data_IF_529347517575
#
_entry.id   IF_529347517575
#
_cell.length_a   1.000
_cell.length_b   1.000
_cell.length_c   1.000
_cell.angle_alpha   90.00
_cell.angle_beta   90.00
_cell.angle_gamma   90.00
#
_symmetry.space_group_name_H-M   'P 1'
#
loop_
_entity.id
_entity.type
_entity.pdbx_description
1 polymer ?
#
# COMPACT_ATOMS: atom_id res chain seq x y z
N UNK A 1 -4.58 21.48 -13.03
CA UNK A 1 -4.30 20.27 -13.30
C UNK A 1 -5.56 19.89 -12.51
N UNK A 2 -5.85 18.20 -12.74
CA UNK A 2 -6.72 17.33 -11.83
C UNK A 2 -6.34 16.69 -10.97
N UNK A 3 -7.24 16.59 -9.90
CA UNK A 3 -6.40 15.58 -8.70
C UNK A 3 -7.21 14.61 -8.25
N UNK A 4 -6.81 13.34 -7.91
CA UNK A 4 -7.86 12.53 -6.93
C UNK A 4 -6.79 11.71 -5.78
N UNK A 5 -7.60 12.22 -4.78
CA UNK A 5 -6.71 12.06 -3.61
C UNK A 5 -8.19 10.63 -3.08
N UNK A 6 -6.76 9.29 -2.53
CA UNK A 6 -7.80 8.37 -2.49
C UNK A 6 -6.88 8.01 -0.99
N UNK A 7 -7.82 8.50 0.07
CA UNK A 7 -7.62 7.47 1.38
C UNK A 7 -8.40 5.99 1.66
N UNK A 8 -7.33 5.21 1.99
CA UNK A 8 -7.26 4.14 2.00
C UNK A 8 -7.24 3.44 3.67
N UNK A 9 -7.67 2.89 4.33
CA UNK A 9 -7.66 2.39 5.91
C UNK A 9 -6.60 1.22 5.72
N UNK A 10 -6.40 0.61 4.73
CA UNK A 10 -5.66 -0.55 4.66
C UNK A 10 -4.28 -0.58 2.99
N UNK A 11 -3.26 -1.12 3.53
CA UNK A 11 -2.30 -1.09 1.95
C UNK A 11 -3.34 -1.93 1.04
N UNK A 12 -2.51 -1.80 -0.24
CA UNK A 12 -3.12 -2.78 -1.42
C UNK A 12 -2.51 -4.30 -0.89
N UNK A 13 -3.59 -5.32 -0.36
CA UNK A 13 -2.91 -6.56 -0.15
C UNK A 13 -4.03 -7.48 -0.94
N UNK A 14 -3.44 -8.82 -1.22
CA UNK A 14 -4.48 -9.37 -1.68
C UNK A 14 -5.17 -10.34 -0.45
N UNK A 15 -5.38 -10.54 0.81
CA UNK A 15 -5.89 -10.57 1.73
C UNK A 15 -7.83 -10.27 1.81
N UNK A 16 -8.90 -11.18 2.33
CA UNK A 16 -9.76 -10.51 1.96
C UNK A 16 -10.30 -9.65 3.46
N UNK A 17 -10.67 -8.49 3.50
CA UNK A 17 -11.05 -7.18 4.39
C UNK A 17 -11.97 -6.63 4.26
N UNK A 18 -12.79 -6.83 5.00
CA UNK A 18 -13.90 -5.58 5.09
C UNK A 18 -12.76 -4.19 5.65
N UNK A 19 -13.08 -3.58 4.92
CA UNK A 19 -12.41 -2.22 4.05
C UNK A 19 -12.92 -1.08 4.36
N UNK A 20 -12.50 0.64 4.57
CA UNK A 20 -13.02 1.55 4.15
C UNK A 20 -12.07 2.52 3.29
N UNK A 21 -12.46 3.28 2.58
CA UNK A 21 -11.91 3.92 1.51
C UNK A 21 -12.51 5.55 1.33
N UNK A 22 -11.83 6.85 1.43
CA UNK A 22 -12.34 7.90 0.90
C UNK A 22 -11.74 8.09 -0.22
N UNK A 23 -12.07 8.75 -1.66
CA UNK A 23 -12.20 9.33 -2.67
C UNK A 23 -12.30 10.76 -2.88
N UNK A 24 -11.32 11.96 -2.87
CA UNK A 24 -11.89 13.30 -2.85
C UNK A 24 -11.15 13.67 -4.53
N UNK A 25 -12.01 13.90 -5.57
CA UNK A 25 -11.53 15.20 -6.37
C UNK A 25 -11.09 16.56 -6.31
N UNK A 26 -9.88 16.59 -6.51
CA UNK A 26 -9.91 18.24 -6.84
C UNK A 26 -9.52 18.86 -7.40
N UNK A 27 -9.08 19.99 -7.92
CA UNK A 27 -8.41 20.84 -9.36
C UNK A 27 -7.36 22.41 -8.56
N UNK A 28 -6.16 22.28 -9.33
CA UNK A 28 -5.60 23.45 -8.91
C UNK A 28 -6.02 24.52 -9.31
N UNK A 29 -6.04 25.69 -9.15
CA UNK A 29 -6.82 26.96 -9.21
C UNK A 29 -6.52 28.07 -9.06
N UNK A 30 -4.54 28.02 -8.80
CA UNK A 30 -3.69 29.04 -8.54
C UNK A 30 -3.87 30.31 -7.28
N UNK A 31 -4.57 29.87 -6.61
CA UNK A 31 -4.74 30.32 -4.81
C UNK A 31 -4.29 29.65 -3.59
N UNK A 32 -3.27 30.06 -3.02
CA UNK A 32 -3.08 28.27 -2.12
C UNK A 32 -3.96 28.46 -0.96
N UNK A 33 -4.06 27.40 -0.71
CA UNK A 33 -5.34 26.53 0.50
C UNK A 33 -3.96 25.95 1.49
N UNK A 34 -4.15 27.19 2.95
CA UNK A 34 -3.58 26.50 4.17
C UNK A 34 -3.89 25.21 4.34
N UNK A 35 -5.21 25.11 4.41
CA UNK A 35 -5.49 23.84 4.85
C UNK A 35 -4.87 22.87 3.95
N UNK A 36 -4.10 22.52 2.86
CA UNK A 36 -4.02 21.81 2.50
C UNK A 36 -2.46 21.61 2.68
N UNK A 37 -1.73 22.33 4.23
CA UNK A 37 -0.35 22.16 4.42
C UNK A 37 -0.21 20.75 5.04
N UNK A 38 -1.03 20.39 5.98
CA UNK A 38 -1.10 18.87 6.71
C UNK A 38 -0.88 17.88 5.68
N UNK A 39 -1.51 17.81 4.48
CA UNK A 39 -0.95 16.53 3.53
C UNK A 39 0.09 16.83 3.03
N UNK A 40 0.59 18.02 3.01
CA UNK A 40 2.00 18.04 2.67
C UNK A 40 2.95 17.79 3.18
N UNK A 41 2.83 18.25 4.09
CA UNK A 41 3.39 18.12 5.25
C UNK A 41 4.05 16.75 5.84
N UNK A 42 2.49 15.86 6.00
CA UNK A 42 2.83 14.00 5.80
C UNK A 42 3.61 13.93 5.20
N UNK A 43 3.15 14.04 3.58
CA UNK A 43 4.60 13.26 2.32
C UNK A 43 5.95 13.42 2.80
N UNK A 44 6.13 15.12 2.66
CA UNK A 44 7.66 15.55 3.53
C UNK A 44 8.20 14.81 4.40
N UNK A 45 7.15 14.31 5.56
CA UNK A 45 7.75 13.79 6.33
C UNK A 45 8.03 12.34 6.05
N UNK A 46 7.81 11.33 5.36
CA UNK A 46 7.41 10.19 4.71
C UNK A 46 8.36 9.71 3.70
N UNK A 47 8.90 10.93 2.99
CA UNK A 47 9.47 10.71 1.81
C UNK A 47 10.78 11.02 2.67
N UNK A 48 11.16 11.57 3.48
CA UNK A 48 12.65 12.29 3.98
C UNK A 48 13.17 11.07 4.45
N UNK A 49 11.89 10.16 4.96
CA UNK A 49 12.18 8.59 5.47
C UNK A 49 13.32 7.62 4.41
N UNK A 50 12.62 8.34 3.10
CA UNK A 50 12.78 7.30 1.98
C UNK A 50 14.90 7.28 1.65
N UNK A 51 15.03 6.83 1.25
CA UNK A 51 16.64 6.73 0.78
C UNK A 51 16.97 7.46 -0.74
N UNK A 52 15.93 7.14 -1.53
CA UNK A 52 15.75 6.73 -3.22
C UNK A 52 14.71 7.55 -3.84
N UNK A 53 13.83 8.53 -3.42
CA UNK A 53 12.68 9.43 -3.71
C UNK A 53 12.86 10.53 -2.78
N UNK A 54 12.40 11.55 -3.60
CA UNK A 54 12.11 13.38 -2.76
C UNK A 54 10.55 13.20 -3.12
N UNK A 55 10.24 14.37 -2.19
CA UNK A 55 8.92 14.38 -2.36
C UNK A 55 8.65 15.14 -3.94
N UNK A 56 9.53 16.23 -3.82
CA UNK A 56 9.35 17.44 -5.11
C UNK A 56 9.61 16.73 -6.10
N UNK A 57 10.36 15.46 -6.57
CA UNK A 57 10.28 15.00 -7.97
C UNK A 57 9.51 14.01 -8.09
N UNK A 58 8.03 14.03 -7.27
CA UNK A 58 7.01 12.67 -7.33
C UNK A 58 5.64 13.74 -7.03
N UNK A 59 5.36 14.83 -6.50
CA UNK A 59 4.82 15.48 -6.49
C UNK A 59 5.28 17.07 -6.23
N UNK A 60 4.65 17.59 -6.77
CA UNK A 60 5.30 19.56 -6.65
C UNK A 60 4.44 19.97 -5.50
N UNK A 61 4.93 20.12 -4.23
CA UNK A 61 4.42 20.69 -3.04
C UNK A 61 3.46 22.32 -3.60
N UNK A 62 4.03 22.96 -4.25
CA UNK A 62 4.03 24.05 -4.79
C UNK A 62 2.15 24.41 -5.52
N UNK A 63 2.41 23.13 -6.57
CA UNK A 63 0.90 22.91 -7.04
C UNK A 63 -0.08 22.15 -6.03
N UNK A 64 0.36 21.69 -4.74
CA UNK A 64 -0.62 20.67 -4.28
C UNK A 64 -1.17 21.74 -3.06
N UNK A 65 -0.11 22.49 -2.75
CA UNK A 65 -1.23 24.01 -2.20
C UNK A 65 -2.30 24.13 -2.21
N UNK A 66 -2.61 24.67 -3.81
CA UNK A 66 -3.26 25.22 -4.56
C UNK A 66 -4.57 24.42 -5.17
N UNK A 67 -4.36 23.01 -4.63
CA UNK A 67 -5.52 22.14 -4.96
C UNK A 67 -6.95 22.67 -4.26
N UNK A 68 -7.22 22.85 -4.69
CA UNK A 68 -9.27 22.67 -4.30
C UNK A 68 -9.72 21.66 -4.31
N UNK A 69 -10.01 20.96 -3.11
CA UNK A 69 -10.59 19.57 -3.14
C UNK A 69 -12.16 19.68 -3.13
N UNK A 70 -12.78 18.61 -3.58
CA UNK A 70 -14.55 19.12 -3.49
C UNK A 70 -14.63 18.36 -2.34
N UNK A 71 -16.10 18.61 -1.47
CA UNK A 71 -16.56 18.01 -0.42
C UNK A 71 -17.19 16.20 -0.76
N UNK A 72 -16.97 15.35 -0.06
CA UNK A 72 -17.20 14.34 -0.68
C UNK A 72 -19.17 14.56 -0.27
N UNK A 73 -19.65 13.61 -1.05
CA UNK A 73 -21.25 13.37 -0.53
C UNK A 73 -21.63 12.82 0.16
N UNK A 74 -22.87 13.62 0.45
CA UNK A 74 -23.33 14.32 2.42
C UNK A 74 -22.17 14.49 2.95
N UNK A 75 -21.08 15.21 3.39
CA UNK A 75 -20.48 15.69 3.87
C UNK A 75 -20.09 17.21 3.35
N UNK A 76 -19.99 18.06 4.83
CA UNK A 76 -20.60 19.48 4.60
C UNK A 76 -18.94 19.81 4.74
N UNK A 77 -17.80 19.45 4.88
CA UNK A 77 -16.44 19.85 5.20
C UNK A 77 -15.46 18.80 5.74
N UNK A 78 -14.27 18.62 5.17
CA UNK A 78 -13.40 17.61 5.32
C UNK A 78 -12.20 18.58 6.45
N UNK A 79 -11.04 18.00 6.59
CA UNK A 79 -10.09 18.34 6.64
C UNK A 79 -8.67 16.96 6.87
N UNK A 80 -7.26 17.62 6.86
CA UNK A 80 -6.50 16.26 6.80
C UNK A 80 -5.74 16.58 8.18
N UNK A 81 -5.77 15.36 8.78
CA UNK A 81 -5.57 15.21 9.92
C UNK A 81 -4.02 14.19 9.63
N UNK A 82 -2.61 14.54 10.46
CA UNK A 82 -1.66 13.27 10.28
C UNK A 82 -1.42 13.36 11.78
N UNK A 83 -0.25 12.30 12.32
CA UNK A 83 0.65 12.27 13.01
C UNK A 83 1.80 12.68 13.07
N UNK A 84 2.56 13.78 12.10
CA UNK A 84 3.51 14.93 11.96
C UNK A 84 3.81 15.27 13.08
N UNK A 85 5.38 16.18 13.41
CA UNK A 85 5.75 16.31 14.72
C UNK A 85 5.38 18.44 14.63
N UNK A 86 4.73 18.39 15.69
CA UNK A 86 4.97 19.88 15.66
C UNK A 86 6.27 20.20 16.53
N UNK A 87 5.96 21.92 17.05
CA UNK A 87 7.34 22.93 17.18
C UNK A 87 7.75 22.23 18.09
N UNK A 88 7.48 21.45 19.33
CA UNK A 88 7.92 21.13 20.07
C UNK A 88 8.60 19.44 20.17
N UNK A 89 8.51 19.19 18.99
CA UNK A 89 8.90 17.93 18.53
C UNK A 89 8.15 16.52 19.04
N UNK A 90 6.77 17.08 19.24
CA UNK A 90 6.14 15.90 19.41
C UNK A 90 4.98 15.78 18.32
N UNK A 91 4.67 14.17 18.27
CA UNK A 91 3.75 13.82 17.36
C UNK A 91 2.45 14.20 17.28
N UNK A 92 1.59 14.94 16.55
CA UNK A 92 0.33 15.61 16.48
C UNK A 92 -0.91 14.10 16.65
N UNK A 93 -1.81 13.96 17.36
CA UNK A 93 -2.80 12.94 17.37
C UNK A 93 -3.59 13.10 15.75
N UNK A 94 -3.57 11.60 15.31
CA UNK A 94 -3.91 11.66 14.14
C UNK A 94 -6.04 12.01 14.16
N UNK A 95 -6.45 11.89 15.27
CA UNK A 95 -8.08 12.57 15.74
C UNK A 95 -7.95 13.87 16.10
N UNK A 96 -9.03 14.18 16.10
CA UNK A 96 -9.15 16.04 16.82
C UNK A 96 -10.38 15.68 17.46
N UNK A 97 -10.65 15.56 18.54
CA UNK A 97 -11.29 15.56 19.54
C UNK A 97 -11.55 16.78 20.95
N UNK A 98 -13.27 17.24 20.83
CA UNK A 98 -13.39 17.77 21.78
C UNK A 98 -14.59 17.01 23.34
N UNK A 99 -14.56 17.42 24.27
CA UNK A 99 -14.93 17.28 25.31
C UNK A 99 -16.47 17.58 25.24
N UNK A 100 -17.47 16.58 25.97
CA UNK A 100 -18.71 16.76 25.50
C UNK A 100 -19.40 16.01 24.61
N UNK A 101 -18.71 15.14 23.66
CA UNK A 101 -19.55 14.85 22.59
C UNK A 101 -20.51 13.49 23.02
N UNK A 102 -21.84 13.70 22.28
CA UNK A 102 -23.10 12.79 22.55
C UNK A 102 -22.84 11.53 22.26
N UNK A 103 -22.33 10.76 21.65
CA UNK A 103 -21.91 9.40 21.17
C UNK A 103 -20.52 9.13 20.68
N UNK A 104 -19.86 7.76 20.30
CA UNK A 104 -18.72 7.55 19.90
C UNK A 104 -18.99 6.04 19.37
N UNK A 105 -18.22 5.94 17.84
CA UNK A 105 -17.83 4.97 17.31
C UNK A 105 -16.88 4.48 17.00
N UNK A 106 -16.39 3.57 17.54
CA UNK A 106 -14.53 3.44 16.96
C UNK A 106 -14.45 1.94 16.13
N UNK A 107 -14.12 1.78 15.54
CA UNK A 107 -14.06 0.51 13.76
C UNK A 107 -12.65 0.63 14.21
N UNK A 108 -11.84 -0.99 14.35
CA UNK A 108 -10.47 -0.84 14.67
C UNK A 108 -10.21 -2.70 14.55
N UNK A 109 -9.39 -3.04 13.57
CA UNK A 109 -8.81 -4.41 13.63
C UNK A 109 -8.20 -4.35 14.97
N UNK A 110 -7.03 -3.56 15.41
CA UNK A 110 -6.39 -3.39 16.56
C UNK A 110 -6.69 -2.66 17.63
N UNK A 111 -6.55 -2.89 19.06
CA UNK A 111 -7.74 -1.97 20.29
C UNK A 111 -6.11 -2.25 21.23
N UNK A 112 -5.20 -3.02 20.95
CA UNK A 112 -4.33 -3.07 22.35
C UNK A 112 -3.03 -3.00 21.58
N UNK A 113 -2.16 -2.33 22.36
CA UNK A 113 -0.47 -2.22 22.52
C UNK A 113 -0.12 -2.67 24.17
N UNK A 114 0.67 -3.72 24.00
CA UNK A 114 1.22 -3.85 25.09
C UNK A 114 0.72 -4.73 26.04
N UNK A 115 -0.73 -5.29 25.71
CA UNK A 115 -1.35 -5.52 26.53
C UNK A 115 -2.53 -4.80 27.23
N UNK A 116 -2.07 -3.57 26.79
CA UNK A 116 -3.16 -2.71 27.32
C UNK A 116 -4.05 -2.07 26.26
N UNK A 117 -5.28 -1.61 26.28
CA UNK A 117 -6.39 -0.83 25.63
C UNK A 117 -6.15 0.79 25.98
N UNK A 118 -4.76 1.29 26.45
CA UNK A 118 -5.28 3.02 26.59
C UNK A 118 -5.40 4.34 25.57
N UNK A 119 -5.53 3.60 24.13
CA UNK A 119 -5.76 4.23 23.38
C UNK A 119 -7.65 4.72 23.53
N UNK A 120 -8.03 3.43 23.92
CA UNK A 120 -9.76 3.50 24.60
C UNK A 120 -9.95 3.85 25.52
N UNK A 121 -9.16 3.75 26.59
CA UNK A 121 -8.72 4.28 27.43
C UNK A 121 -9.37 6.09 28.12
N UNK A 122 -8.41 6.55 26.61
CA UNK A 122 -7.91 7.99 26.62
C UNK A 122 -9.59 8.28 25.70
N UNK A 123 -9.80 7.61 24.80
CA UNK A 123 -10.92 8.22 24.08
C UNK A 123 -12.82 7.96 24.77
N UNK A 124 -12.66 7.12 26.20
CA UNK A 124 -14.12 7.07 27.25
C UNK A 124 -14.10 8.40 27.79
N UNK A 125 -12.94 9.75 28.27
CA UNK A 125 -13.23 10.70 28.39
C UNK A 125 -13.91 11.74 26.94
N UNK A 126 -13.84 11.27 26.24
CA UNK A 126 -14.72 12.44 25.46
C UNK A 126 -16.40 12.05 25.37
N UNK A 127 -17.09 10.71 25.48
CA UNK A 127 -18.39 10.20 25.26
C UNK A 127 -18.66 9.83 26.61
N UNK A 128 -20.14 9.78 26.88
CA UNK A 128 -20.59 8.93 27.84
C UNK A 128 -20.74 7.94 27.74
N UNK A 129 -20.50 6.93 28.76
CA UNK A 129 -20.21 5.39 28.73
C UNK A 129 -21.49 4.36 28.03
N UNK A 130 -22.54 5.16 28.49
CA UNK A 130 -23.79 4.49 27.63
C UNK A 130 -23.90 4.90 25.83
N UNK A 131 -23.04 5.99 25.53
CA UNK A 131 -23.16 6.02 24.21
C UNK A 131 -21.69 5.64 23.33
N UNK A 132 -20.87 4.79 23.93
CA UNK A 132 -19.40 4.32 23.39
C UNK A 132 -19.62 2.96 22.56
N UNK A 133 -19.24 2.75 21.01
CA UNK A 133 -19.59 1.24 20.37
C UNK A 133 -18.35 1.21 20.26
N UNK A 134 -17.94 0.44 19.79
CA UNK A 134 -16.41 -0.69 19.48
C UNK A 134 -16.50 -1.65 18.79
N UNK A 135 -16.38 -1.99 17.73
CA UNK A 135 -16.26 -2.78 16.38
C UNK A 135 -14.74 -3.02 15.88
N UNK A 136 -14.59 -4.08 16.01
CA UNK A 136 -13.43 -4.87 16.27
C UNK A 136 -12.94 -6.59 15.93
N UNK A 137 -12.12 -7.26 15.64
CA UNK A 137 -11.98 -8.38 15.70
C UNK A 137 -12.39 -9.16 17.02
N UNK A 138 -12.99 -10.74 16.61
CA UNK A 138 -13.62 -11.19 18.05
C UNK A 138 -12.16 -11.26 18.62
N UNK A 139 -11.36 -11.97 18.05
CA UNK A 139 -9.90 -11.95 19.08
C UNK A 139 -9.39 -11.03 19.83
N UNK A 140 -9.39 -9.58 19.12
CA UNK A 140 -9.00 -8.87 19.45
C UNK A 140 -9.67 -8.09 21.31
N UNK A 141 -11.50 -8.70 20.70
CA UNK A 141 -11.99 -8.27 22.28
C UNK A 141 -11.95 -9.45 23.26
N UNK A 142 -11.74 -11.00 22.70
CA UNK A 142 -11.77 -11.29 23.81
C UNK A 142 -9.97 -11.23 24.34
N UNK A 143 -9.22 -11.01 24.12
CA UNK A 143 -8.06 -10.42 24.39
C UNK A 143 -7.75 -9.92 25.36
N UNK A 144 -8.44 -8.36 25.02
CA UNK A 144 -8.67 -6.89 25.62
C UNK A 144 -9.35 -7.57 27.01
N UNK A 145 -10.58 -8.14 26.78
CA UNK A 145 -11.19 -9.12 27.90
C UNK A 145 -12.55 -7.93 28.28
N UNK A 146 -13.44 -8.27 28.93
CA UNK A 146 -14.74 -7.77 28.89
C UNK A 146 -14.33 -6.34 30.02
N UNK A 147 -13.92 -7.15 31.01
CA UNK A 147 -13.40 -5.84 32.48
C UNK A 147 -12.67 -4.57 31.48
N UNK A 148 -11.54 -4.89 31.17
CA UNK A 148 -10.94 -3.69 30.14
C UNK A 148 -11.78 -2.84 29.45
N UNK A 149 -12.77 -3.59 28.96
CA UNK A 149 -14.00 -2.80 27.92
C UNK A 149 -14.78 -2.31 28.40
N UNK A 150 -15.30 -2.19 29.87
CA UNK A 150 -16.22 -1.63 30.50
C UNK A 150 -16.78 -0.21 29.83
N UNK A 151 -17.99 -0.26 29.64
CA UNK A 151 -18.43 0.79 29.07
C UNK A 151 -18.49 1.18 27.46
N UNK A 152 -18.15 -0.05 26.83
CA UNK A 152 -18.01 0.10 25.42
C UNK A 152 -19.04 -0.89 25.11
N UNK A 153 -19.98 -0.64 23.97
CA UNK A 153 -21.07 -1.59 23.56
C UNK A 153 -20.03 -2.12 22.13
N UNK A 154 -19.40 -3.58 22.51
CA UNK A 154 -18.51 -4.16 21.59
C UNK A 154 -19.35 -4.98 20.18
N UNK A 155 -18.76 -4.91 19.28
CA UNK A 155 -19.30 -5.97 18.01
C UNK A 155 -18.34 -5.90 17.15
N UNK A 156 -18.39 -7.42 16.83
CA UNK A 156 -17.62 -8.31 15.75
C UNK A 156 -18.23 -8.94 14.73
N UNK A 157 -17.11 -9.05 13.24
CA UNK A 157 -17.94 -9.24 12.37
C UNK A 157 -19.15 -10.72 12.60
N UNK A 158 -20.13 -10.50 11.47
CA UNK A 158 -20.74 -11.84 11.68
C UNK A 158 -20.30 -12.81 11.20
N UNK A 159 -20.16 -13.83 11.87
CA UNK A 159 -19.67 -14.95 11.54
C UNK A 159 -20.03 -15.81 10.35
N UNK A 160 -21.57 -15.70 9.83
CA UNK A 160 -22.27 -15.89 9.44
C UNK A 160 -22.46 -15.83 7.67
N UNK A 161 -22.25 -14.62 7.83
CA UNK A 161 -21.53 -14.05 6.39
C UNK A 161 -20.59 -14.34 5.74
N UNK A 162 -19.44 -14.80 6.53
CA UNK A 162 -17.94 -14.99 6.55
C UNK A 162 -18.05 -16.32 5.78
N UNK A 163 -19.20 -17.34 6.01
CA UNK A 163 -19.36 -18.66 5.71
C UNK A 163 -20.01 -18.67 4.25
N UNK A 164 -21.12 -17.87 4.46
CA UNK A 164 -21.43 -17.65 2.91
C UNK A 164 -20.74 -17.27 1.55
N UNK A 165 -20.12 -16.79 1.75
CA UNK A 165 -19.11 -16.46 0.47
C UNK A 165 -17.67 -17.28 0.65
N UNK A 166 -17.83 -18.56 1.37
CA UNK A 166 -17.19 -19.65 0.87
C UNK A 166 -17.63 -20.42 0.05
N UNK A 167 -19.16 -20.15 -0.48
CA UNK A 167 -19.92 -21.26 -1.30
C UNK A 167 -19.59 -21.08 -2.86
N UNK A 168 -19.03 -19.51 -3.46
CA UNK A 168 -18.61 -19.23 -4.62
C UNK A 168 -17.02 -19.82 -5.19
N UNK A 169 -17.14 -20.50 -5.88
CA UNK A 169 -16.06 -21.28 -6.92
C UNK A 169 -14.52 -20.18 -6.76
N UNK A 170 -13.86 -20.10 -5.50
CA UNK A 170 -12.82 -20.06 -5.48
C UNK A 170 -11.48 -19.81 -5.87
N UNK A 171 -10.75 -19.20 -6.65
CA UNK A 171 -9.18 -19.23 -7.11
C UNK A 171 -8.26 -19.77 -6.06
N UNK A 172 -8.41 -20.73 -6.23
CA UNK A 172 -6.90 -21.61 -4.81
C UNK A 172 -5.67 -20.81 -4.94
N UNK A 173 -5.28 -19.99 -5.03
CA UNK A 173 -4.25 -19.10 -4.85
C UNK A 173 -3.54 -19.19 -3.55
N UNK A 174 -2.08 -19.41 -3.01
CA UNK A 174 -1.99 -20.18 -2.12
C UNK A 174 -1.76 -18.95 -1.22
N UNK A 175 -1.53 -17.94 -1.11
CA UNK A 175 -1.40 -16.58 -0.53
C UNK A 175 -2.72 -15.93 0.08
N UNK A 176 -3.67 -16.61 -0.39
CA UNK A 176 -5.13 -15.59 -0.02
C UNK A 176 -5.50 -16.07 1.53
N UNK A 177 -5.46 -15.43 2.36
CA UNK A 177 -6.49 -16.00 4.17
C UNK A 177 -7.99 -16.00 3.20
N UNK A 178 -8.44 -17.26 3.78
CA UNK A 178 -9.72 -17.21 3.01
C UNK A 178 -10.77 -16.77 4.02
N UNK A 179 -10.61 -16.16 5.29
CA UNK A 179 -11.55 -15.60 6.26
C UNK A 179 -11.70 -14.52 6.08
N UNK A 180 -13.05 -13.83 5.62
CA UNK A 180 -13.28 -12.21 5.72
C UNK A 180 -13.16 -11.77 6.84
N UNK A 181 -12.01 -11.00 7.12
CA UNK A 181 -11.59 -10.35 8.24
C UNK A 181 -11.52 -8.60 8.33
N UNK A 182 -11.70 -8.00 9.64
CA UNK A 182 -12.15 -6.64 9.76
C UNK A 182 -10.51 -6.04 9.48
N UNK A 183 -10.45 -4.92 8.71
CA UNK A 183 -9.30 -3.85 8.47
C UNK A 183 -9.83 -2.92 8.21
N UNK A 184 -10.96 -2.27 8.97
CA UNK A 184 -11.42 -0.66 8.44
C UNK A 184 -10.78 -0.34 9.86
N UNK A 185 -10.80 0.59 9.86
CA UNK A 185 -10.28 2.28 10.63
C UNK A 185 -11.15 3.47 10.71
N UNK A 186 -11.80 3.50 11.27
CA UNK A 186 -12.50 4.98 12.17
C UNK A 186 -12.97 4.88 13.04
N UNK A 187 -12.99 6.16 13.38
CA UNK A 187 -13.74 7.10 14.49
C UNK A 187 -14.94 7.96 13.87
N UNK A 188 -16.23 7.30 14.67
CA UNK A 188 -17.17 8.78 14.41
C UNK A 188 -17.81 9.19 16.06
N UNK A 189 -17.85 10.29 15.86
CA UNK A 189 -18.44 11.23 16.76
C UNK A 189 -19.11 12.26 16.45
N UNK A 190 -20.31 11.90 17.27
CA UNK A 190 -21.79 12.92 17.19
C UNK A 190 -21.27 14.25 18.26
N UNK A 191 -20.91 15.10 17.72
CA UNK A 191 -20.40 16.20 18.36
C UNK A 191 -21.13 17.41 18.70
N UNK A 192 -22.77 17.06 18.08
CA UNK A 192 -23.65 18.41 18.62
C UNK A 192 -24.62 17.12 18.03
N UNK A 193 -26.25 18.01 18.79
CA UNK A 193 -27.28 17.34 18.55
C UNK A 193 -27.68 17.18 16.65
N UNK A 194 -27.07 18.04 15.57
CA UNK A 194 -27.26 17.94 14.42
C UNK A 194 -25.68 17.53 13.24
N UNK A 195 -24.69 17.42 14.06
CA UNK A 195 -23.24 17.29 13.63
C UNK A 195 -22.86 16.22 14.00
N UNK A 196 -22.00 15.20 13.35
CA UNK A 196 -21.13 14.73 13.25
C UNK A 196 -19.54 14.27 12.29
N UNK A 197 -18.96 13.86 12.92
CA UNK A 197 -17.50 13.73 12.43
C UNK A 197 -16.85 12.36 11.84
N UNK A 198 -16.58 12.44 10.92
CA UNK A 198 -15.60 10.86 10.67
C UNK A 198 -14.66 10.95 10.97
N UNK A 199 -13.61 10.26 11.05
CA UNK A 199 -11.73 10.07 11.14
C UNK A 199 -11.65 9.38 10.33
N UNK A 200 -11.90 9.29 9.15
CA UNK A 200 -11.23 7.50 8.23
C UNK A 200 -9.38 7.72 7.94
N UNK A 201 -8.92 6.57 8.13
CA UNK A 201 -7.53 6.68 7.51
C UNK A 201 -6.70 4.97 7.81
N UNK A 202 -5.61 5.45 8.20
CA UNK A 202 -4.74 4.76 8.38
C UNK A 202 -4.29 4.11 9.86
N UNK A 203 -4.83 4.95 10.78
CA UNK A 203 -4.74 5.04 12.36
C UNK A 203 -5.70 3.78 13.34
N UNK A 204 -5.10 2.48 13.33
CA UNK A 204 -5.59 1.73 14.52
C UNK A 204 -6.02 2.82 16.20
N UNK A 205 -6.86 2.36 16.63
CA UNK A 205 -7.44 2.47 17.73
C UNK A 205 -6.27 1.76 19.03
N UNK A 206 -5.20 2.16 18.73
CA UNK A 206 -3.72 1.31 19.61
C UNK A 206 -3.23 2.48 19.98
N UNK A 207 -2.20 2.75 21.17
CA UNK A 207 -1.62 4.38 21.66
C UNK A 207 -0.62 4.07 20.75
N UNK A 208 0.20 3.31 19.96
CA UNK A 208 1.36 3.31 18.92
C UNK A 208 0.65 4.41 18.07
N UNK A 209 -0.53 4.09 17.72
CA UNK A 209 -1.29 4.98 16.38
C UNK A 209 -2.08 6.63 16.96
N UNK A 210 -2.46 6.22 17.79
CA UNK A 210 -3.22 7.54 18.53
C UNK A 210 -2.86 7.99 20.05
N UNK A 211 -1.90 7.22 20.55
CA UNK A 211 -1.32 7.85 21.56
C UNK A 211 -2.51 7.24 23.03
N UNK A 212 -2.42 7.89 24.01
CA UNK A 212 -2.63 7.80 25.17
C UNK A 212 -3.89 8.78 26.32
N UNK A 213 -3.72 9.06 27.18
CA UNK A 213 -3.67 10.61 28.09
C UNK A 213 -2.35 10.87 28.76
N UNK A 214 -1.51 10.33 28.50
CA UNK A 214 0.20 10.68 28.64
C UNK A 214 0.78 10.50 27.89
N UNK A 215 0.69 9.28 26.71
CA UNK A 215 1.59 9.61 25.64
C UNK A 215 0.99 10.11 24.59
N UNK A 216 2.13 10.37 23.38
CA UNK A 216 1.76 10.86 22.14
C UNK A 216 2.26 9.81 21.54
N UNK A 217 1.53 9.48 19.82
CA UNK A 217 1.32 8.40 18.92
C UNK A 217 2.65 8.49 18.57
N UNK A 218 2.93 7.20 18.25
CA UNK A 218 4.42 6.72 17.59
C UNK A 218 4.40 6.16 15.97
N UNK A 219 3.56 6.06 16.11
CA UNK A 219 3.40 5.77 13.93
C UNK A 219 2.70 6.99 13.23
N UNK A 220 3.44 6.78 12.05
CA UNK A 220 3.11 7.82 11.19
C UNK A 220 1.71 7.54 10.17
N UNK A 221 0.88 8.22 10.87
CA UNK A 221 -0.86 7.78 10.32
C UNK A 221 -1.10 9.21 9.75
N UNK A 222 -2.17 8.67 9.09
CA UNK A 222 -2.82 9.90 8.14
C UNK A 222 -4.42 9.50 8.07
N UNK A 223 -5.40 10.99 8.70
CA UNK A 223 -6.48 10.93 8.57
C UNK A 223 -7.19 11.69 7.97
N UNK A 224 -8.58 11.43 7.52
CA UNK A 224 -9.29 12.25 7.14
C UNK A 224 -10.47 12.46 8.29
N UNK A 225 -10.62 13.78 8.01
CA UNK A 225 -11.86 14.00 9.33
C UNK A 225 -13.13 14.57 8.20
N UNK A 226 -13.90 14.15 7.86
CA UNK A 226 -15.13 14.64 7.31
C UNK A 226 -16.08 14.88 8.27
N UNK A 227 -16.66 16.02 7.88
CA UNK A 227 -17.93 16.52 8.83
C UNK A 227 -19.24 16.48 8.10
N UNK A 228 -20.44 16.11 8.33
CA UNK A 228 -21.72 16.31 8.13
C UNK A 228 -23.06 16.74 9.08
N UNK A 229 -24.24 15.53 8.74
CA UNK A 229 -25.25 15.53 9.40
C UNK A 229 -25.52 14.00 10.26
N UNK A 230 -25.51 14.49 11.13
CA UNK A 230 -25.80 13.32 12.37
C UNK A 230 -26.90 12.45 11.85
N UNK A 231 -27.91 13.25 11.64
CA UNK A 231 -29.05 12.33 11.33
C UNK A 231 -28.74 11.20 9.69
N UNK A 232 -27.49 11.46 9.21
CA UNK A 232 -27.44 10.85 8.09
C UNK A 232 -26.39 9.74 8.30
N UNK A 233 -25.42 10.35 8.98
CA UNK A 233 -23.93 9.27 9.21
C UNK A 233 -23.57 9.55 10.59
N UNK A 234 -24.55 9.56 11.81
CA UNK A 234 -23.61 9.58 13.21
C UNK A 234 -24.26 8.11 13.69
N UNK A 235 -23.21 8.06 14.57
CA UNK A 235 -23.35 6.81 15.53
C UNK A 235 -24.36 5.82 15.45
N UNK A 236 -25.73 6.02 15.57
CA UNK A 236 -26.65 5.64 15.68
C UNK A 236 -27.52 5.46 14.32
N UNK A 237 -27.38 5.48 13.09
CA UNK A 237 -27.69 5.39 11.45
C UNK A 237 -26.83 4.38 11.46
N UNK A 238 -25.37 4.26 12.17
CA UNK A 238 -24.24 3.42 11.46
C UNK A 238 -25.15 2.03 12.24
N UNK A 239 -25.07 1.95 13.39
CA UNK A 239 -25.65 1.47 14.25
C UNK A 239 -26.91 0.54 13.61
N UNK A 240 -27.59 1.18 13.20
CA UNK A 240 -28.81 0.61 12.85
C UNK A 240 -28.90 0.05 11.35
N UNK A 241 -27.57 0.18 10.42
CA UNK A 241 -27.08 -0.20 9.33
C UNK A 241 -26.49 -1.45 9.50
N UNK A 242 -25.63 -1.39 10.59
CA UNK A 242 -24.50 -2.25 10.09
C UNK A 242 -24.47 -3.65 11.52
N UNK A 243 -25.86 -3.59 12.59
CA UNK A 243 -25.92 -4.73 13.55
C UNK A 243 -27.08 -5.30 12.85
N UNK A 244 -28.25 -4.31 12.63
CA UNK A 244 -29.69 -4.87 12.55
C UNK A 244 -30.44 -5.49 13.57
N UNK A 245 -31.84 -5.32 13.32
CA UNK A 245 -32.60 -5.63 14.75
C UNK A 245 -32.56 -7.19 15.01
N UNK A 246 -32.78 -8.16 13.55
CA UNK A 246 -32.35 -9.55 12.82
C UNK A 246 -31.46 -10.30 13.25
N UNK A 247 -30.06 -9.73 13.80
CA UNK A 247 -28.95 -10.23 14.12
C UNK A 247 -28.08 -10.72 12.77
N UNK A 248 -28.92 -10.44 11.69
CA UNK A 248 -28.34 -10.64 9.69
C UNK A 248 -27.45 -9.10 9.22
N UNK A 249 -27.14 -8.58 10.30
CA UNK A 249 -26.29 -6.95 9.89
C UNK A 249 -25.12 -8.04 9.67
N UNK A 250 -24.09 -6.42 8.85
CA UNK A 250 -22.36 -6.98 8.88
C UNK A 250 -21.58 -7.23 10.21
N UNK A 251 -22.29 -6.87 11.69
CA UNK A 251 -21.88 -6.63 12.85
C UNK A 251 -22.90 -7.32 13.64
N UNK A 252 -22.44 -8.19 15.27
CA UNK A 252 -23.15 -8.91 15.93
C UNK A 252 -22.57 -8.55 17.27
N UNK A 253 -23.48 -8.36 17.78
CA UNK A 253 -23.14 -8.14 19.58
C UNK A 253 -21.89 -9.24 19.89
N UNK A 254 -20.93 -8.90 20.46
CA UNK A 254 -19.69 -9.73 21.25
C UNK A 254 -20.53 -10.20 21.98
N UNK A 255 -20.19 -11.66 22.63
CA UNK A 255 -19.80 -12.39 23.58
C UNK A 255 -18.85 -12.54 23.88
N UNK A 256 -18.39 -12.02 24.61
CA UNK A 256 -16.98 -12.66 25.43
C UNK A 256 -17.18 -13.93 25.76
N UNK A 257 -15.88 -14.99 25.25
CA UNK A 257 -15.26 -15.98 25.62
C UNK A 257 -14.31 -15.76 26.67
N UNK A 258 -14.43 -16.81 27.67
CA UNK A 258 -13.43 -17.20 28.90
C UNK A 258 -11.73 -17.50 27.79
N UNK A 259 -11.30 -16.88 27.61
CA UNK A 259 -9.87 -17.38 26.85
C UNK A 259 -9.08 -18.58 27.81
N UNK A 260 -8.92 -19.33 27.77
CA UNK A 260 -8.46 -20.64 28.42
C UNK A 260 -6.86 -19.88 28.67
N UNK A 261 -6.13 -19.44 29.11
CA UNK A 261 -4.94 -19.23 29.40
C UNK A 261 -3.75 -19.99 28.53
N UNK A 262 -3.81 -19.83 27.29
CA UNK A 262 -3.29 -20.90 26.38
C UNK A 262 -1.49 -20.24 26.46
N UNK A 263 -0.46 -21.42 26.75
CA UNK A 263 0.89 -20.68 26.34
C UNK A 263 1.35 -20.31 25.07
N UNK A 264 0.49 -19.29 24.49
CA UNK A 264 0.73 -18.95 23.02
C UNK A 264 0.77 -17.49 22.91
N UNK A 265 0.45 -17.20 24.30
CA UNK A 265 0.56 -15.67 24.86
C UNK A 265 2.43 -15.09 24.99
N UNK A 266 3.00 -15.72 25.49
CA UNK A 266 4.40 -15.72 25.18
C UNK A 266 4.79 -15.91 23.62
N UNK A 267 4.41 -17.28 22.65
CA UNK A 267 4.55 -17.22 21.77
C UNK A 267 4.77 -15.97 20.74
N UNK A 268 3.46 -15.98 20.64
CA UNK A 268 2.70 -14.41 19.95
C UNK A 268 3.91 -12.89 20.24
N UNK A 269 3.89 -12.96 22.23
CA UNK A 269 5.04 -11.92 21.98
C UNK A 269 6.63 -12.17 21.26
N UNK A 270 6.37 -13.39 21.60
CA UNK A 270 8.07 -13.44 20.92
C UNK A 270 7.74 -13.40 19.44
N UNK A 271 7.46 -14.23 18.68
CA UNK A 271 6.89 -13.42 17.44
C UNK A 271 6.90 -12.19 17.27
N UNK A 272 6.33 -11.19 17.55
CA UNK A 272 6.44 -10.03 17.64
C UNK A 272 7.49 -8.99 17.83
N UNK A 273 8.11 -9.14 18.12
CA UNK A 273 9.46 -9.11 18.80
C UNK A 273 11.00 -9.64 18.00
N UNK A 274 10.80 -10.69 17.31
CA UNK A 274 11.33 -11.30 15.98
C UNK A 274 10.71 -10.35 15.06
N UNK A 275 9.45 -10.14 14.47
CA UNK A 275 8.98 -9.25 13.38
C UNK A 275 9.53 -7.85 13.33
N UNK A 276 9.82 -7.26 14.66
CA UNK A 276 10.20 -6.36 14.58
C UNK A 276 12.09 -5.78 15.04
N UNK A 277 12.54 -7.16 15.20
CA UNK A 277 13.81 -6.83 15.10
C UNK A 277 14.40 -6.93 13.84
N UNK A 278 13.78 -8.17 12.98
CA UNK A 278 13.98 -8.28 11.28
C UNK A 278 13.76 -6.91 10.60
N UNK A 279 12.58 -6.40 11.06
CA UNK A 279 12.46 -4.71 10.38
C UNK A 279 13.11 -4.06 10.34
N UNK A 280 13.33 -3.64 11.75
CA UNK A 280 14.63 -2.97 12.40
C UNK A 280 15.68 -3.29 12.30
N UNK A 281 16.61 -4.06 11.57
CA UNK A 281 18.40 -4.46 11.62
C UNK A 281 18.17 -3.80 10.23
N UNK A 282 19.61 -3.72 10.13
CA UNK A 282 20.36 -2.34 9.00
C UNK A 282 20.89 -3.46 7.74
N UNK A 283 19.79 -4.39 7.29
CA UNK A 283 20.24 -5.27 6.17
C UNK A 283 21.13 -4.55 5.13
N UNK A 284 21.83 -5.38 4.73
CA UNK A 284 22.82 -4.67 3.62
C UNK A 284 23.20 -6.08 2.56
N UNK A 285 22.83 -5.49 1.08
CA UNK A 285 23.03 -6.79 0.27
C UNK A 285 24.00 -5.95 -0.85
N UNK A 286 24.87 -7.19 -0.67
CA UNK A 286 26.24 -6.74 -1.67
C UNK A 286 26.57 -7.56 -3.35
N UNK A 287 26.40 -6.68 -4.00
CA UNK A 287 26.61 -7.47 -5.77
C UNK A 287 27.50 -7.56 -6.16
N UNK A 288 28.25 -8.58 -6.36
CA UNK A 288 29.87 -9.04 -7.08
C UNK A 288 29.22 -9.67 -8.24
N UNK A 289 30.13 -9.24 -9.33
CA UNK A 289 29.90 -10.22 -10.49
C UNK A 289 30.94 -11.39 -10.43
N UNK A 290 30.50 -12.44 -10.43
CA UNK A 290 31.29 -13.46 -10.31
C UNK A 290 31.35 -14.45 -11.33
N UNK A 291 30.70 -14.20 -12.98
CA UNK A 291 31.13 -14.86 -14.04
C UNK A 291 30.52 -13.78 -15.53
N UNK A 292 30.51 -14.02 -16.48
CA UNK A 292 29.95 -13.83 -17.71
C UNK A 292 28.21 -13.76 -17.59
N UNK A 293 27.60 -12.19 -16.87
CA UNK A 293 26.54 -11.98 -16.63
C UNK A 293 25.60 -12.99 -15.58
N UNK A 294 26.65 -13.49 -14.57
CA UNK A 294 26.55 -14.29 -13.19
C UNK A 294 26.50 -13.47 -12.38
N UNK A 295 26.08 -13.29 -11.26
CA UNK A 295 26.08 -12.46 -10.10
C UNK A 295 26.28 -13.25 -8.76
N UNK A 296 26.79 -12.70 -7.98
CA UNK A 296 26.35 -12.98 -6.65
C UNK A 296 25.96 -11.98 -5.39
N UNK A 297 25.30 -12.53 -4.91
CA UNK A 297 24.26 -11.68 -3.77
C UNK A 297 24.66 -12.00 -2.72
N UNK A 298 25.07 -11.34 -1.64
CA UNK A 298 25.49 -11.43 -0.43
C UNK A 298 24.72 -10.18 0.66
N UNK A 299 23.80 -11.42 1.64
CA UNK A 299 23.02 -10.71 2.32
C UNK A 299 23.87 -10.66 3.99
N UNK A 300 24.01 -9.00 4.83
CA UNK A 300 24.90 -8.73 5.63
C UNK A 300 23.64 -8.43 6.30
N UNK A 301 23.67 -8.50 8.03
CA UNK A 301 22.83 -8.15 9.01
C UNK A 301 22.44 -8.97 10.12
N UNK A 302 22.14 -9.85 10.05
CA UNK A 302 21.96 -10.83 10.83
C UNK A 302 22.83 -11.36 12.03
N UNK A 303 23.97 -10.97 12.19
CA UNK A 303 24.67 -10.73 13.48
C UNK A 303 24.27 -10.79 14.56
N UNK A 304 23.53 -9.46 14.82
CA UNK A 304 23.11 -9.20 15.87
C UNK A 304 21.67 -9.26 16.67
N UNK A 305 20.87 -10.69 15.42
CA UNK A 305 19.56 -10.78 16.09
C UNK A 305 19.61 -12.40 17.00
N UNK A 306 19.21 -11.97 18.09
CA UNK A 306 18.51 -13.12 18.68
C UNK A 306 17.21 -13.72 18.50
N UNK A 307 17.21 -14.66 17.99
CA UNK A 307 16.22 -15.62 17.09
C UNK A 307 15.84 -16.25 18.60
N UNK A 308 14.33 -16.43 19.02
CA UNK A 308 14.16 -17.31 20.15
C UNK A 308 14.30 -18.98 19.32
N UNK A 309 14.71 -19.62 20.31
CA UNK A 309 14.52 -20.86 19.75
C UNK A 309 13.53 -21.89 19.64
N UNK A 310 12.37 -21.22 19.85
CA UNK A 310 10.96 -21.58 19.37
C UNK A 310 10.82 -21.37 17.76
N UNK A 311 11.67 -20.92 17.00
CA UNK A 311 11.48 -20.09 15.91
C UNK A 311 12.40 -20.29 14.92
N UNK A 312 12.31 -20.83 13.80
CA UNK A 312 13.45 -20.77 12.60
C UNK A 312 13.12 -19.90 11.59
N UNK A 313 13.73 -18.89 11.63
CA UNK A 313 13.73 -17.93 10.33
C UNK A 313 14.67 -18.44 9.23
N UNK A 314 13.68 -18.41 7.82
CA UNK A 314 14.34 -18.37 6.52
C UNK A 314 14.82 -17.19 5.91
N UNK A 315 15.52 -16.69 4.78
CA UNK A 315 15.84 -15.50 4.00
C UNK A 315 15.44 -15.96 2.92
N UNK A 316 15.14 -15.53 1.64
CA UNK A 316 15.11 -15.56 0.08
C UNK A 316 15.41 -14.25 0.10
N UNK A 317 15.84 -13.98 -1.74
CA UNK A 317 15.11 -13.03 -2.48
C UNK A 317 13.87 -13.06 -3.32
N UNK A 318 13.15 -11.68 -3.49
CA UNK A 318 11.75 -12.12 -4.50
C UNK A 318 11.71 -12.45 -5.38
N UNK A 319 12.54 -12.63 -6.54
CA UNK A 319 13.01 -13.02 -7.55
C UNK A 319 13.03 -14.64 -7.68
N UNK A 320 13.91 -15.38 -7.30
CA UNK A 320 14.29 -16.24 -7.53
C UNK A 320 15.39 -17.51 -6.56
N UNK A 321 15.44 -17.30 -5.46
CA UNK A 321 15.96 -18.00 -4.54
C UNK A 321 15.90 -18.86 -3.90
N UNK A 322 16.69 -20.03 -3.53
CA UNK A 322 15.76 -20.82 -2.83
C UNK A 322 16.05 -20.68 -1.02
N UNK A 323 15.07 -20.59 -0.48
CA UNK A 323 15.06 -20.10 1.12
C UNK A 323 16.11 -21.19 2.30
N UNK A 324 17.14 -19.91 2.08
CA UNK A 324 18.25 -20.71 3.37
C UNK A 324 18.12 -20.49 4.74
N UNK A 325 18.36 -21.10 5.67
CA UNK A 325 18.11 -20.20 7.08
C UNK A 325 19.18 -18.95 7.21
N UNK A 326 18.81 -18.53 7.95
CA UNK A 326 19.20 -17.19 8.18
C UNK A 326 19.99 -16.98 8.99
N UNK A 327 21.56 -16.35 8.74
CA UNK A 327 22.72 -16.52 9.41
C UNK A 327 23.66 -15.24 9.08
N UNK A 328 24.97 -14.97 9.80
CA UNK A 328 25.30 -13.87 10.19
C UNK A 328 25.72 -12.85 8.43
N UNK A 329 25.96 -14.21 7.59
CA UNK A 329 26.28 -13.93 6.15
C UNK A 329 25.55 -14.89 5.57
N UNK A 330 24.66 -14.52 4.61
CA UNK A 330 23.62 -15.14 3.16
C UNK A 330 24.59 -15.21 1.83
N UNK A 331 24.86 -15.95 1.74
CA UNK A 331 25.14 -16.15 -0.14
C UNK A 331 24.43 -16.61 -1.19
N UNK A 332 23.40 -16.09 -2.39
CA UNK A 332 23.06 -16.49 -3.36
C UNK A 332 24.04 -16.18 -4.45
N UNK A 333 24.41 -17.40 -5.71
CA UNK A 333 25.42 -17.78 -6.84
C UNK A 333 24.80 -17.35 -8.13
N UNK A 334 25.40 -16.84 -9.01
CA UNK A 334 24.34 -18.05 -10.45
C UNK A 334 23.40 -16.74 -10.73
N UNK A 335 22.96 -15.68 -10.05
CA UNK A 335 22.16 -14.95 -10.42
C UNK A 335 22.36 -14.01 -11.36
N UNK A 336 21.20 -13.80 -12.37
CA UNK A 336 20.46 -12.64 -13.34
C UNK A 336 20.58 -11.49 -12.57
N UNK A 337 21.12 -10.60 -13.72
CA UNK A 337 21.00 -9.32 -13.25
C UNK A 337 19.38 -9.08 -12.65
N UNK A 338 18.56 -9.51 -13.23
CA UNK A 338 16.91 -9.25 -13.31
C UNK A 338 16.46 -9.68 -11.91
N UNK A 339 17.40 -10.44 -11.28
CA UNK A 339 16.73 -11.31 -10.25
C UNK A 339 17.86 -10.60 -8.97
N UNK A 340 18.13 -9.55 -9.32
CA UNK A 340 18.91 -9.01 -8.19
C UNK A 340 17.96 -7.61 -7.46
N UNK A 341 17.64 -7.95 -6.20
CA UNK A 341 16.37 -7.35 -5.83
C UNK A 341 17.06 -6.33 -4.27
N UNK A 342 16.77 -5.43 -4.29
CA UNK A 342 16.70 -4.87 -2.70
C UNK A 342 15.85 -5.29 -1.73
N UNK A 343 14.59 -6.26 -2.28
CA UNK A 343 13.59 -6.92 -1.28
C UNK A 343 14.17 -8.16 -1.39
N UNK A 344 14.07 -8.32 0.48
CA UNK A 344 14.65 -9.58 1.07
C UNK A 344 13.40 -10.38 1.81
N UNK A 345 12.83 -11.97 1.36
CA UNK A 345 11.70 -12.12 1.90
C UNK A 345 12.13 -13.11 2.94
N UNK A 346 11.27 -13.10 4.16
CA UNK A 346 12.03 -13.73 5.55
C UNK A 346 10.70 -14.47 5.58
N UNK A 347 10.68 -16.10 6.33
CA UNK A 347 9.78 -16.93 6.41
C UNK A 347 10.04 -17.34 7.86
N UNK A 348 9.19 -16.85 8.85
CA UNK A 348 9.53 -17.79 9.92
C UNK A 348 8.47 -18.69 10.59
N UNK A 349 9.24 -19.67 11.10
CA UNK A 349 8.31 -20.97 11.03
C UNK A 349 8.45 -21.36 12.94
N UNK A 350 7.45 -21.49 13.10
CA UNK A 350 7.39 -22.75 14.70
C UNK A 350 7.25 -23.77 14.53
N UNK A 351 7.67 -24.63 15.08
CA UNK A 351 7.17 -26.21 14.86
C UNK A 351 6.66 -26.82 13.60
N UNK A 352 7.71 -26.25 12.56
CA UNK A 352 7.80 -26.46 11.28
C UNK A 352 6.59 -25.87 10.05
N UNK A 353 5.73 -25.53 11.48
CA UNK A 353 4.77 -24.58 10.45
C UNK A 353 5.18 -23.29 10.18
N UNK A 354 4.67 -22.90 8.91
CA UNK A 354 4.82 -20.86 8.74
C UNK A 354 3.66 -20.21 9.24
N UNK A 355 4.80 -19.53 10.21
CA UNK A 355 3.99 -18.56 11.01
C UNK A 355 3.64 -17.51 10.59
N UNK A 356 5.14 -16.92 10.07
CA UNK A 356 4.47 -15.75 9.22
C UNK A 356 5.64 -15.35 8.09
N UNK A 357 4.97 -14.52 6.98
CA UNK A 357 6.08 -13.93 6.11
C UNK A 357 6.30 -12.33 6.19
N UNK A 358 7.78 -11.97 5.60
CA UNK A 358 7.72 -10.73 6.15
C UNK A 358 8.41 -10.29 4.60
N UNK A 359 8.74 -9.22 3.67
CA UNK A 359 9.71 -8.61 3.51
C UNK A 359 9.81 -7.54 3.52
N UNK A 360 11.29 -7.39 3.58
CA UNK A 360 12.02 -5.81 4.02
C UNK A 360 12.37 -5.60 3.31
N UNK A 361 13.26 -4.24 3.21
CA UNK A 361 14.17 -3.47 1.91
C UNK A 361 15.28 -3.82 2.88
N UNK A 362 16.39 -4.18 2.30
CA UNK A 362 17.85 -3.89 2.57
C UNK A 362 18.40 -2.69 1.64
N UNK A 363 19.70 -2.14 2.08
CA UNK A 363 21.12 -1.47 1.91
C UNK A 363 21.38 -2.15 0.34
N UNK A 364 21.24 -1.68 -0.95
CA UNK A 364 22.18 -2.73 -1.65
C UNK A 364 23.03 -1.97 -2.28
N UNK A 365 24.40 -2.63 -2.35
CA UNK A 365 25.41 -2.19 -2.89
C UNK A 365 26.33 -2.85 -3.74
N UNK A 366 26.11 -2.03 -4.68
CA UNK A 366 26.93 -2.61 -6.50
C UNK A 366 28.43 -2.20 -6.85
N UNK A 367 29.15 -3.48 -6.10
CA UNK A 367 30.56 -3.12 -6.76
C UNK A 367 30.79 -3.47 -7.81
N UNK A 368 29.50 -3.34 -8.86
CA UNK A 368 30.28 -3.04 -10.55
C UNK A 368 29.35 -2.26 -10.88
N UNK A 369 29.74 -1.76 -11.80
CA UNK A 369 28.58 -0.70 -12.67
C UNK A 369 28.13 -1.71 -12.99
N UNK A 370 26.02 -1.15 -13.37
CA UNK A 370 24.99 -2.30 -13.47
C UNK A 370 23.98 -1.21 -14.60
N UNK A 371 23.57 -1.82 -15.05
CA UNK A 371 21.75 -1.49 -15.58
C UNK A 371 21.11 -2.18 -15.37
N UNK A 372 20.42 -2.45 -14.48
CA UNK A 372 19.34 -3.31 -13.80
C UNK A 372 18.24 -3.07 -14.30
N UNK A 373 17.71 -1.56 -14.60
CA UNK A 373 16.60 -1.48 -15.75
C UNK A 373 16.76 -1.81 -16.91
N UNK A 374 17.70 -1.93 -17.90
CA UNK A 374 18.25 -2.80 -18.91
C UNK A 374 18.26 -4.01 -19.12
N UNK A 375 18.49 -4.65 -17.90
CA UNK A 375 18.64 -6.15 -18.09
C UNK A 375 17.01 -6.78 -17.89
N UNK A 376 16.49 -5.89 -16.66
CA UNK A 376 14.78 -6.44 -16.91
C UNK A 376 14.32 -6.20 -18.21
N UNK A 377 14.08 -5.14 -18.77
CA UNK A 377 13.29 -4.49 -19.64
C UNK A 377 14.38 -5.51 -21.38
N UNK A 378 15.42 -5.87 -21.37
CA UNK A 378 15.92 -6.89 -22.10
C UNK A 378 15.33 -8.33 -21.82
N UNK A 379 14.76 -8.87 -20.39
CA UNK A 379 14.38 -10.22 -20.39
C UNK A 379 12.89 -10.07 -20.50
N UNK A 380 12.58 -8.62 -20.64
CA UNK A 380 10.93 -8.84 -20.47
C UNK A 380 10.51 -8.68 -22.00
N UNK A 381 11.69 -7.66 -22.90
CA UNK A 381 11.27 -7.39 -24.36
C UNK A 381 12.60 -8.41 -25.05
N UNK A 382 12.13 -9.91 -24.87
CA UNK A 382 13.45 -10.95 -25.69
C UNK A 382 13.50 -10.70 -27.29
N UNK A 383 12.50 -10.36 -27.75
CA UNK A 383 12.62 -10.50 -29.53
C UNK A 383 11.35 -8.97 -30.00
N UNK A 384 11.25 -8.57 -30.91
CA UNK A 384 11.34 -7.74 -32.09
C UNK A 384 9.69 -7.69 -32.09
N UNK A 385 8.82 -9.03 -31.79
CA UNK A 385 7.27 -9.27 -31.47
C UNK A 385 6.95 -8.42 -30.33
N UNK A 386 7.95 -8.91 -29.18
CA UNK A 386 7.29 -8.15 -27.99
C UNK A 386 7.60 -6.76 -27.68
N UNK A 387 8.77 -6.31 -28.19
CA UNK A 387 9.14 -5.15 -28.17
C UNK A 387 7.95 -4.19 -29.02
N UNK A 388 7.18 -4.98 -30.42
CA UNK A 388 6.19 -4.13 -31.08
C UNK A 388 4.86 -4.08 -30.19
N UNK A 389 4.54 -5.45 -29.70
CA UNK A 389 3.47 -5.04 -28.53
C UNK A 389 3.19 -4.58 -27.47
N UNK A 390 4.16 -3.98 -26.74
CA UNK A 390 4.61 -3.34 -25.66
C UNK A 390 4.15 -1.86 -26.25
N UNK A 391 4.94 -1.26 -27.72
CA UNK A 391 4.24 0.35 -27.93
C UNK A 391 3.45 -0.13 -28.54
N UNK A 392 2.39 -1.13 -28.90
CA UNK A 392 1.25 -0.74 -29.43
C UNK A 392 0.07 -0.84 -28.20
N UNK A 393 0.60 -1.50 -27.27
CA UNK A 393 -0.45 -1.25 -25.67
C UNK A 393 -0.20 0.23 -24.96
N UNK A 394 1.41 0.81 -25.73
CA UNK A 394 1.72 2.14 -24.74
C UNK A 394 0.89 2.92 -25.50
N UNK A 395 0.71 2.76 -27.08
CA UNK A 395 -0.25 3.75 -28.05
C UNK A 395 -1.42 2.81 -27.92
N UNK A 396 -2.26 2.77 -27.21
CA UNK A 396 -3.13 2.09 -26.98
C UNK A 396 -3.90 1.47 -28.34
N UNK A 397 -3.14 0.90 -28.99
CA UNK A 397 -3.54 0.16 -30.31
C UNK A 397 -4.32 -1.35 -29.85
N UNK A 398 -5.72 -1.13 -30.10
CA UNK A 398 -6.66 -2.74 -29.49
C UNK A 398 -5.66 -4.12 -30.26
N UNK A 399 -5.51 -4.67 -29.28
CA UNK A 399 -5.19 -6.34 -30.01
C UNK A 399 -6.18 -7.18 -30.57
N UNK A 400 -7.63 -6.70 -30.44
CA UNK A 400 -8.62 -7.27 -31.26
C UNK A 400 -8.63 -7.00 -33.06
N UNK A 401 -7.28 -5.85 -33.08
CA UNK A 401 -7.01 -5.66 -34.43
C UNK A 401 -5.39 -6.69 -34.95
N UNK A 402 -5.63 -7.72 -34.29
CA UNK A 402 -4.70 -8.83 -34.31
C UNK A 402 -3.85 -8.93 -35.89
N UNK A 403 -4.80 -8.76 -36.91
CA UNK A 403 -3.97 -8.93 -38.26
C UNK A 403 -2.67 -8.31 -38.52
N UNK A 404 -2.63 -7.33 -37.85
CA UNK A 404 -1.41 -6.61 -37.53
C UNK A 404 -0.26 -7.00 -37.10
N UNK A 405 -0.54 -7.86 -36.09
CA UNK A 405 0.54 -8.40 -35.08
C UNK A 405 1.22 -9.87 -35.65
N UNK A 406 0.07 -10.11 -36.47
CA UNK A 406 0.27 -11.71 -37.36
C UNK A 406 0.76 -11.63 -38.15
N UNK A 407 0.57 -10.57 -38.94
CA UNK A 407 2.17 -9.88 -40.08
C UNK A 407 3.30 -10.25 -40.15
N UNK A 408 3.65 -9.56 -38.65
CA UNK A 408 4.76 -9.43 -37.99
C UNK A 408 5.70 -10.75 -37.20
N UNK A 409 4.46 -11.98 -36.52
CA UNK A 409 4.92 -13.31 -36.57
C UNK A 409 5.19 -14.33 -37.67
N UNK A 410 4.84 -14.08 -38.67
CA UNK A 410 4.88 -15.46 -39.70
C UNK A 410 5.81 -14.91 -41.18
N UNK A 411 7.38 -14.83 -40.80
CA UNK A 411 8.25 -14.39 -41.60
C UNK A 411 9.69 -14.19 -41.23
N UNK A 412 10.25 -14.94 -41.47
CA UNK A 412 11.94 -15.05 -41.55
C UNK A 412 12.28 -14.16 -42.26
N UNK A 413 11.14 -13.78 -42.95
CA UNK A 413 11.83 -12.89 -44.69
C UNK A 413 11.27 -11.37 -44.86
N UNK A 414 12.46 -10.70 -45.27
CA UNK A 414 12.60 -9.88 -45.45
C UNK A 414 11.51 -8.37 -45.58
N UNK A 415 10.28 -9.12 -45.83
CA UNK A 415 9.20 -8.32 -46.41
C UNK A 415 8.06 -7.81 -45.43
N UNK A 416 8.03 -8.81 -44.50
CA UNK A 416 6.59 -8.61 -43.88
C UNK A 416 6.55 -7.38 -42.53
N UNK A 417 7.50 -6.99 -42.25
CA UNK A 417 8.18 -5.80 -41.31
C UNK A 417 7.69 -4.21 -42.11
N UNK A 418 7.66 -3.90 -43.89
CA UNK A 418 7.03 -2.84 -44.89
C UNK A 418 6.01 -2.54 -44.38
N UNK A 419 4.90 -3.24 -44.26
CA UNK A 419 3.62 -2.78 -44.08
C UNK A 419 3.55 -2.21 -42.81
N UNK A 420 4.13 -2.44 -41.71
CA UNK A 420 3.67 -2.19 -39.88
C UNK A 420 4.29 -0.59 -40.42
N UNK A 421 5.12 -0.13 -40.49
CA UNK A 421 5.45 1.30 -40.83
C UNK A 421 5.83 2.11 -41.64
N UNK A 422 4.64 1.97 -42.36
CA UNK A 422 4.57 2.73 -43.86
C UNK A 422 3.39 4.20 -43.26
N UNK A 423 3.22 5.43 -43.94
CA UNK A 423 2.36 6.61 -43.18
C UNK A 423 1.26 6.04 -43.18
N UNK A 424 0.83 4.97 -44.00
CA UNK A 424 -0.83 4.76 -43.86
C UNK A 424 -1.26 3.71 -42.97
N UNK A 425 0.12 3.49 -41.86
CA UNK A 425 0.12 2.60 -40.89
C UNK A 425 -0.57 3.34 -39.37
N UNK A 426 -1.15 2.17 -38.31
CA UNK A 426 -1.97 2.64 -37.44
C UNK A 426 -1.17 3.06 -36.47
N UNK A 427 0.48 2.39 -36.51
CA UNK A 427 0.87 3.04 -35.40
C UNK A 427 1.55 4.57 -35.84
N UNK A 428 1.73 5.08 -37.18
CA UNK A 428 2.50 6.25 -37.32
C UNK A 428 1.12 7.26 -36.72
N UNK A 429 0.03 6.98 -37.54
CA UNK A 429 -1.10 7.93 -37.26
C UNK A 429 -0.98 8.58 -35.18
N UNK A 430 -0.77 6.74 -34.64
CA UNK A 430 -1.16 6.99 -33.05
C UNK A 430 0.12 7.48 -32.81
N UNK A 431 1.33 7.10 -33.10
CA UNK A 431 2.18 8.31 -32.93
C UNK A 431 2.68 9.58 -33.00
N UNK A 432 1.56 10.38 -34.27
CA UNK A 432 1.99 11.54 -34.79
C UNK A 432 0.32 11.96 -33.57
N UNK A 433 -0.27 11.60 -33.45
CA UNK A 433 -1.65 11.78 -32.36
C UNK A 433 -0.78 11.94 -30.62
N UNK A 434 -0.41 11.12 -30.50
CA UNK A 434 0.64 11.56 -29.21
C UNK A 434 1.70 12.55 -29.43
N UNK A 435 2.07 12.72 -30.45
CA UNK A 435 3.02 14.14 -30.22
C UNK A 435 2.49 15.17 -30.81
N UNK A 436 1.44 14.97 -30.39
CA UNK A 436 0.28 16.33 -30.79
C UNK A 436 -0.52 16.57 -29.53
N UNK A 437 -1.02 15.79 -28.66
CA UNK A 437 -1.72 15.40 -27.08
C UNK A 437 -0.89 14.96 -26.32
N UNK A 438 -0.34 14.31 -26.12
CA UNK A 438 0.43 13.19 -24.94
C UNK A 438 2.32 13.51 -25.23
N UNK A 439 2.66 14.55 -25.21
CA UNK A 439 4.45 14.45 -25.92
C UNK A 439 5.15 13.61 -24.65
N UNK A 440 5.08 13.64 -23.60
CA UNK A 440 5.48 12.46 -22.76
C UNK A 440 5.19 11.31 -22.80
N UNK A 441 4.43 10.98 -23.39
CA UNK A 441 4.42 9.43 -23.95
C UNK A 441 5.46 8.87 -25.12
N UNK A 442 6.12 9.91 -26.08
CA UNK A 442 6.96 9.80 -26.52
C UNK A 442 8.53 10.30 -25.81
N UNK A 443 8.96 10.82 -24.57
CA UNK A 443 9.47 11.05 -24.06
C UNK A 443 9.58 9.10 -23.37
N UNK A 444 8.39 8.74 -23.29
CA UNK A 444 8.31 7.00 -22.40
C UNK A 444 9.10 6.16 -23.32
N UNK A 445 8.38 6.55 -24.86
CA UNK A 445 8.65 5.83 -25.44
C UNK A 445 10.79 5.89 -26.01
N UNK A 446 11.12 7.13 -26.27
CA UNK A 446 12.67 7.08 -25.97
C UNK A 446 13.54 6.49 -24.68
N UNK A 447 12.82 6.81 -23.79
CA UNK A 447 13.70 6.49 -22.65
C UNK A 447 13.54 4.14 -22.84
N UNK A 448 12.30 4.20 -23.24
CA UNK A 448 12.45 2.95 -23.64
C UNK A 448 13.45 1.97 -24.63
N UNK A 449 13.59 3.14 -25.88
CA UNK A 449 14.43 2.50 -26.37
C UNK A 449 15.98 2.49 -26.60
N UNK A 450 16.39 3.30 -24.98
CA UNK A 450 17.36 3.51 -24.65
C UNK A 450 17.90 2.38 -23.76
N UNK A 451 17.20 2.06 -23.27
CA UNK A 451 17.11 0.38 -22.29
C UNK A 451 16.83 -0.96 -22.78
N UNK A 452 16.57 -0.80 -24.06
CA UNK A 452 16.43 -2.30 -24.58
C UNK A 452 18.05 -2.23 -25.90
N UNK A 453 18.24 -3.70 -25.98
CA UNK A 453 19.06 -3.91 -26.81
C UNK A 453 18.74 -3.56 -28.59
N UNK A 454 20.03 -2.98 -29.17
CA UNK A 454 19.72 -2.42 -30.49
C UNK A 454 18.90 -3.25 -31.78
N UNK A 455 19.37 -4.88 -31.02
CA UNK A 455 18.97 -5.98 -32.16
C UNK A 455 17.44 -6.16 -32.13
N UNK A 456 16.74 -5.90 -31.05
CA UNK A 456 15.38 -6.02 -30.68
C UNK A 456 14.48 -5.15 -31.05
N UNK A 457 14.77 -3.92 -31.53
CA UNK A 457 14.42 -2.81 -32.13
C UNK A 457 14.48 -2.91 -33.77
N UNK A 458 12.94 -3.14 -34.02
CA UNK A 458 13.14 -3.05 -35.44
C UNK A 458 13.77 -1.57 -36.59
N UNK A 459 14.30 -2.01 -37.47
CA UNK A 459 15.40 -1.07 -38.38
C UNK A 459 13.88 0.01 -38.72
N UNK A 460 13.11 -0.40 -39.30
CA UNK A 460 11.75 0.51 -39.85
C UNK A 460 11.48 0.80 -38.97
N UNK A 461 11.25 0.73 -37.13
CA UNK A 461 11.12 1.14 -36.32
C UNK A 461 11.77 2.82 -35.92
N UNK A 462 13.24 2.32 -35.90
CA UNK A 462 13.74 3.54 -35.60
C UNK A 462 13.88 4.28 -36.52
N UNK A 463 13.58 4.18 -38.01
CA UNK A 463 13.80 4.76 -38.88
C UNK A 463 12.46 5.93 -38.75
N UNK A 464 11.35 5.31 -38.67
CA UNK A 464 9.77 6.05 -38.07
C UNK A 464 9.71 7.11 -37.00
N UNK A 465 10.43 6.79 -35.85
CA UNK A 465 10.52 7.01 -34.58
C UNK A 465 11.42 8.28 -34.69
N UNK A 466 12.91 8.20 -35.52
CA UNK A 466 14.09 8.92 -35.84
C UNK A 466 13.08 10.50 -36.84
N UNK A 467 12.09 10.04 -37.48
CA UNK A 467 11.04 10.93 -38.57
C UNK A 467 10.36 11.76 -37.11
N UNK A 468 9.57 11.09 -36.45
CA UNK A 468 8.44 11.67 -35.67
C UNK A 468 8.98 12.49 -34.40
N UNK A 469 10.25 11.97 -33.74
CA UNK A 469 10.90 12.51 -33.00
C UNK A 469 11.48 13.74 -32.72
N UNK A 470 12.24 13.60 -33.92
CA UNK A 470 12.61 15.23 -34.56
C UNK A 470 12.17 16.10 -34.81
N UNK A 471 10.84 15.80 -35.39
CA UNK A 471 10.49 17.33 -35.26
C UNK A 471 9.10 17.81 -34.61
N UNK A 472 9.35 17.05 -33.20
CA UNK A 472 7.96 17.07 -32.41
C UNK A 472 8.92 18.02 -30.94
N UNK A 473 10.04 16.77 -30.66
CA UNK A 473 10.87 17.56 -29.41
C UNK A 473 11.96 18.39 -29.92
N UNK A 474 12.26 19.45 -29.66
CA UNK A 474 13.26 20.92 -30.29
C UNK A 474 14.96 20.06 -29.31
N UNK A 475 15.48 20.11 -29.70
CA UNK A 475 16.79 19.49 -29.30
C UNK A 475 17.26 20.80 -28.47
N UNK A 476 17.22 20.36 -26.70
CA UNK A 476 17.78 21.13 -25.75
C UNK A 476 19.40 21.15 -25.68
#
# INVERSE_FOLDING_TARGET
MKYRLIVLSRNLTFDRCWDLSAVINGESRGKRKPANRPLIDFFDEVYRGSSTLSFDEVIDPEELIRVHWDNPDNMSKFSFLSTIFDDDNKRQRPVHLEHGNQAMLAVSPFIRGGGKVGALDWLRTFAPDNQRYLFSRKEELDMAGEKALDGWHCYALNEHLVDAEENEEMDQSPFVENDLNLHAKLLVVDETDSTTSWHLGSANTTQAAMGDASNSPRNNEFMLRLTGSKDHIGVYSLIKQWVNEHGTGLFTKHEFSELEETEGEDSDRALRLLEFSLISADWKLEVDLCGDDEYQLTLNGGALLDIPSSFDVKVSTLSASQPRALAREVVWDSLKLSQISALIHFEISENDSVVKNLVVQAEIIFNCKLDRGKAITNELLENRSQFMSYISMLLHIDPSKQDLMNSAGKGDGEGAGVVLFTKDSVIYEKLMRAAALSPDLLERIDRLQAQVDEKIIPDEFKTLWGGVFSSFVPSK
#
